data_IF_579371325883
#
_entry.id   IF_579371325883
#
_cell.length_a   1.000
_cell.length_b   1.000
_cell.length_c   1.000
_cell.angle_alpha   90.00
_cell.angle_beta   90.00
_cell.angle_gamma   90.00
#
_symmetry.space_group_name_H-M   'P 1'
#
loop_
_entity.id
_entity.type
_entity.pdbx_description
1 polymer ?
#
# COMPACT_ATOMS: atom_id res chain seq x y z
N UNK A 1 14.78 19.36 0.60
CA UNK A 1 13.72 20.36 -0.20
C UNK A 1 12.59 19.78 0.06
N UNK A 2 11.62 20.76 0.77
CA UNK A 2 10.46 20.00 1.13
C UNK A 2 9.16 20.61 0.63
N UNK A 3 8.68 20.01 -0.89
CA UNK A 3 7.94 20.62 -1.89
C UNK A 3 6.68 20.64 -1.05
N UNK A 4 5.73 21.65 -0.89
CA UNK A 4 4.57 21.68 -0.15
C UNK A 4 3.32 20.88 -1.47
N UNK A 5 3.21 19.93 -0.99
CA UNK A 5 2.15 19.45 -1.85
C UNK A 5 0.70 19.63 -0.94
N UNK A 6 -0.51 20.02 -1.61
CA UNK A 6 -1.88 20.04 -0.96
C UNK A 6 -1.84 19.06 -0.76
N UNK A 7 -2.79 18.84 0.65
CA UNK A 7 -3.22 17.59 1.29
C UNK A 7 -4.15 16.71 -0.03
N UNK A 8 -4.13 15.33 -0.20
CA UNK A 8 -4.55 14.44 -1.09
C UNK A 8 -6.04 14.24 -1.00
N UNK A 9 -6.95 14.27 -1.64
CA UNK A 9 -8.57 14.48 -1.47
C UNK A 9 -8.86 12.94 -0.94
N UNK A 10 -9.82 12.89 -0.41
CA UNK A 10 -10.55 11.63 -0.42
C UNK A 10 -10.77 10.78 -1.86
N UNK A 11 -11.18 11.84 -2.67
CA UNK A 11 -11.55 11.29 -3.87
C UNK A 11 -10.25 10.52 -4.62
N UNK A 12 -9.30 11.14 -4.33
CA UNK A 12 -7.75 10.84 -5.11
C UNK A 12 -7.38 9.77 -4.32
N UNK A 13 -7.27 9.11 -3.28
CA UNK A 13 -7.43 8.10 -2.15
C UNK A 13 -7.70 7.63 -2.75
N UNK A 14 -9.25 6.98 -3.07
CA UNK A 14 -10.21 6.08 -3.32
C UNK A 14 -9.81 5.39 -4.57
N UNK A 15 -9.66 6.82 -5.98
CA UNK A 15 -8.77 6.48 -6.42
C UNK A 15 -7.47 5.64 -6.92
N UNK A 16 -6.73 6.07 -5.49
CA UNK A 16 -5.47 5.43 -5.60
C UNK A 16 -5.57 4.00 -5.16
N UNK A 17 -5.91 3.51 -4.48
CA UNK A 17 -7.04 2.60 -3.70
C UNK A 17 -7.41 1.88 -4.87
N UNK A 18 -7.99 1.89 -6.07
CA UNK A 18 -8.35 0.98 -7.13
C UNK A 18 -7.40 0.83 -8.24
N UNK A 19 -6.78 1.65 -8.59
CA UNK A 19 -5.12 1.70 -8.73
C UNK A 19 -4.29 0.61 -8.51
N UNK A 20 -4.14 0.77 -7.45
CA UNK A 20 -3.41 -0.33 -6.25
C UNK A 20 -4.11 -1.92 -6.67
N UNK A 21 -5.13 -2.06 -6.28
CA UNK A 21 -5.79 -3.07 -6.47
C UNK A 21 -5.87 -4.01 -8.14
N UNK A 22 -5.55 -2.90 -9.17
CA UNK A 22 -5.83 -3.02 -10.71
C UNK A 22 -4.15 -3.63 -10.87
N UNK A 23 -3.25 -3.32 -10.52
CA UNK A 23 -1.88 -3.40 -10.30
C UNK A 23 -1.47 -4.79 -9.93
N UNK A 24 -2.60 -5.23 -8.66
CA UNK A 24 -2.25 -6.75 -8.31
C UNK A 24 -2.51 -7.33 -9.33
N UNK A 25 -3.62 -7.17 -9.71
CA UNK A 25 -4.67 -8.25 -10.33
C UNK A 25 -3.76 -8.47 -11.86
N UNK A 26 -3.05 -7.15 -12.23
CA UNK A 26 -2.03 -7.03 -13.47
C UNK A 26 -0.90 -7.96 -13.39
N UNK A 27 -0.33 -7.89 -12.21
CA UNK A 27 0.67 -9.12 -11.40
C UNK A 27 0.43 -10.15 -12.10
N UNK A 28 -0.90 -10.87 -11.78
CA UNK A 28 -1.57 -12.22 -11.34
C UNK A 28 -1.79 -12.75 -12.61
N UNK A 29 -2.15 -11.95 -13.79
CA UNK A 29 -2.61 -11.61 -15.35
C UNK A 29 -1.33 -12.11 -16.00
N UNK A 30 -0.57 -11.10 -15.24
CA UNK A 30 1.36 -11.73 -16.22
C UNK A 30 1.89 -12.78 -16.07
N UNK A 31 1.92 -13.15 -14.76
CA UNK A 31 2.03 -15.04 -14.45
C UNK A 31 1.63 -15.48 -15.31
N UNK A 32 0.30 -15.74 -15.29
CA UNK A 32 -0.84 -16.61 -15.83
C UNK A 32 -0.40 -16.69 -17.72
N UNK A 33 0.16 -15.25 -18.15
CA UNK A 33 0.48 -15.26 -19.48
C UNK A 33 1.83 -15.60 -19.44
N UNK A 34 2.85 -15.96 -18.35
CA UNK A 34 4.48 -16.05 -19.05
C UNK A 34 4.88 -14.60 -18.88
N UNK A 35 4.70 -13.57 -18.83
CA UNK A 35 5.29 -12.91 -18.77
C UNK A 35 6.04 -12.14 -17.14
N UNK A 36 5.45 -12.99 -16.58
CA UNK A 36 6.42 -12.34 -14.98
C UNK A 36 6.37 -13.79 -14.10
N UNK A 37 7.62 -14.01 -13.61
CA UNK A 37 7.54 -15.26 -12.71
C UNK A 37 7.11 -14.99 -11.75
N UNK A 38 6.23 -16.48 -11.34
CA UNK A 38 5.13 -16.84 -10.36
C UNK A 38 5.44 -16.23 -9.25
N UNK A 39 6.33 -16.47 -8.70
CA UNK A 39 6.83 -15.49 -7.28
C UNK A 39 7.22 -14.34 -7.25
N UNK A 40 7.42 -13.91 -8.40
CA UNK A 40 7.94 -12.17 -8.52
C UNK A 40 5.87 -11.81 -8.98
N UNK A 41 5.62 -12.29 -9.41
CA UNK A 41 3.88 -11.96 -9.35
C UNK A 41 3.11 -12.08 -8.06
N UNK A 42 3.38 -12.81 -7.20
CA UNK A 42 2.72 -13.18 -5.96
C UNK A 42 3.32 -12.08 -4.91
N UNK A 43 4.57 -11.86 -4.58
CA UNK A 43 5.08 -10.46 -3.66
C UNK A 43 4.72 -9.31 -4.27
N UNK A 44 4.62 -8.85 -5.54
CA UNK A 44 4.19 -7.73 -5.97
C UNK A 44 2.56 -7.58 -6.03
N UNK A 45 1.67 -8.72 -6.46
CA UNK A 45 0.39 -8.69 -5.81
C UNK A 45 0.10 -8.78 -4.44
N UNK A 46 0.93 -9.62 -3.85
CA UNK A 46 0.92 -8.84 -2.09
C UNK A 46 1.05 -7.13 -2.16
N UNK A 47 2.23 -7.17 -2.11
CA UNK A 47 2.60 -5.60 -1.49
C UNK A 47 1.66 -5.02 -2.28
N UNK A 48 0.80 -4.80 -3.67
CA UNK A 48 -0.42 -3.76 -3.99
C UNK A 48 -1.23 -3.57 -3.04
N UNK A 49 -1.42 -5.19 -2.98
CA UNK A 49 -3.03 -5.14 -2.37
C UNK A 49 -2.54 -4.47 -0.41
N UNK A 50 -1.41 -4.83 -0.17
CA UNK A 50 -1.11 -4.13 1.28
C UNK A 50 -1.09 -2.88 1.31
N UNK A 51 -0.66 -2.26 0.10
CA UNK A 51 -0.59 -0.76 -0.33
C UNK A 51 -2.15 -0.09 0.01
N UNK A 52 -3.05 -1.02 -1.08
CA UNK A 52 -4.54 -0.79 -1.75
C UNK A 52 -5.51 -0.57 0.61
N UNK A 53 -4.74 -1.52 0.77
CA UNK A 53 -5.80 -1.64 2.25
C UNK A 53 -5.06 -0.71 2.90
N UNK A 54 -3.93 -0.19 3.16
CA UNK A 54 -3.40 0.88 3.87
C UNK A 54 -4.09 1.78 3.97
N UNK A 55 -4.00 2.36 2.48
CA UNK A 55 -4.86 4.01 1.76
C UNK A 55 -6.38 3.62 2.43
N UNK A 56 -6.98 2.66 2.21
CA UNK A 56 -8.29 2.39 2.48
C UNK A 56 -8.78 2.66 4.02
N UNK A 57 -7.66 1.74 4.92
CA UNK A 57 -7.25 2.83 6.30
C UNK A 57 -7.37 4.16 6.88
N UNK A 58 -6.38 4.39 6.33
CA UNK A 58 -6.12 5.98 6.57
C UNK A 58 -7.88 6.63 6.13
N UNK A 59 -8.65 6.14 4.54
CA UNK A 59 -10.32 6.43 4.84
C UNK A 59 -10.98 6.53 5.61
N UNK A 60 -10.65 5.56 6.13
CA UNK A 60 -12.02 4.84 6.62
C UNK A 60 -11.78 5.64 8.30
N UNK A 61 -10.07 5.84 8.85
CA UNK A 61 -10.19 5.95 10.13
C UNK A 61 -9.37 7.13 10.33
N UNK A 62 -9.51 7.86 9.07
CA UNK A 62 -8.34 9.29 9.34
C UNK A 62 -6.45 9.05 9.47
N UNK A 63 -6.37 7.64 9.96
CA UNK A 63 -5.15 7.83 10.03
C UNK A 63 -4.36 7.07 9.20
N UNK A 64 -3.11 7.64 8.89
CA UNK A 64 -2.18 6.82 7.56
C UNK A 64 -1.18 5.77 8.34
N UNK A 65 -1.22 4.29 7.67
CA UNK A 65 -0.35 3.57 8.21
C UNK A 65 1.04 3.00 6.92
N UNK A 66 1.65 2.07 7.56
CA UNK A 66 2.61 1.45 6.68
C UNK A 66 1.97 0.40 6.16
N UNK A 67 2.49 0.40 4.45
CA UNK A 67 1.40 -0.75 3.94
C UNK A 67 2.10 -2.08 4.08
N UNK A 68 3.39 -2.03 4.48
CA UNK A 68 4.20 -2.97 5.30
C UNK A 68 3.89 -3.69 6.74
N UNK A 69 2.75 -3.06 7.60
CA UNK A 69 2.84 -3.74 9.34
C UNK A 69 1.93 -3.07 9.85
N UNK A 70 1.19 -2.24 8.72
CA UNK A 70 0.08 -1.27 9.66
C UNK A 70 0.35 -0.35 10.49
N UNK A 71 1.24 -0.19 11.01
CA UNK A 71 1.63 0.49 12.09
C UNK A 71 1.32 2.56 11.34
N UNK A 72 0.94 2.69 12.45
CA UNK A 72 0.70 4.25 12.48
C UNK A 72 1.97 5.06 11.97
N UNK A 73 1.65 6.38 11.29
CA UNK A 73 3.16 7.26 11.20
C UNK A 73 3.17 8.19 12.07
N UNK A 74 4.14 8.67 12.41
CA UNK A 74 4.46 9.79 13.69
C UNK A 74 3.73 9.41 15.11
N UNK A 75 3.62 8.16 15.21
CA UNK A 75 3.90 7.34 16.53
C UNK A 75 5.41 7.03 16.56
N UNK A 76 6.16 7.76 17.45
CA UNK A 76 7.43 7.24 17.24
C UNK A 76 7.77 5.71 17.54
N UNK A 77 8.87 5.17 16.70
CA UNK A 77 9.52 3.82 17.03
C UNK A 77 9.13 3.00 18.36
N UNK A 78 8.25 1.87 18.48
CA UNK A 78 8.42 1.07 19.54
C UNK A 78 9.73 0.81 19.87
N UNK A 79 10.03 1.48 21.26
CA UNK A 79 11.22 1.26 21.82
C UNK A 79 11.45 -0.28 22.02
N UNK A 80 12.45 -1.45 20.96
CA UNK A 80 12.42 -2.70 21.43
C UNK A 80 13.53 -2.33 22.53
N UNK A 81 12.41 -2.49 23.66
CA UNK A 81 13.39 -3.47 25.54
C UNK A 81 13.36 -4.70 24.64
N UNK A 82 14.72 -4.48 24.43
CA UNK A 82 15.51 -6.09 24.88
C UNK A 82 15.45 -6.47 26.32
N UNK A 83 15.26 -7.12 26.80
CA UNK A 83 15.83 -7.93 28.20
C UNK A 83 17.02 -9.13 27.43
#
# INVERSE_FOLDING_TARGET
>A
MNVPHPPVTISEKASAVVQWNNLADEAERGATLGLIHPNTAEVQARVYRATARAIQHEIDTGIAVCSCCFKPFGQGSSVLIRN
#
